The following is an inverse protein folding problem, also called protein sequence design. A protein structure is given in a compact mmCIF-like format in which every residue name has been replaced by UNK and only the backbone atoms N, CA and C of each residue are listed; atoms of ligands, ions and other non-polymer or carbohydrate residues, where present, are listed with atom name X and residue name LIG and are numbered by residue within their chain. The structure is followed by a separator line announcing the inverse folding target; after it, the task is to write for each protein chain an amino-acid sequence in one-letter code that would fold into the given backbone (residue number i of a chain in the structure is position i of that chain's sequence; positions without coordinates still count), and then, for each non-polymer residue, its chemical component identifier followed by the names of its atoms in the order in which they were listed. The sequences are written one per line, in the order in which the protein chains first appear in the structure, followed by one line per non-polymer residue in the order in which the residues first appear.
data_IF_932012812892
#
_entry.id   IF_932012812892
#
_cell.length_a   1.000
_cell.length_b   1.000
_cell.length_c   1.000
_cell.angle_alpha   90.00
_cell.angle_beta   90.00
_cell.angle_gamma   90.00
#
_symmetry.space_group_name_H-M   'P 1'
#
loop_
_entity.id
_entity.type
_entity.pdbx_description
1 polymer ?
#
# COMPACT_ATOMS: atom_id res chain seq x y z
N UNK A 1 -1.20 2.84 24.30
CA UNK A 1 -0.20 3.84 23.63
C UNK A 1 1.34 4.31 23.99
N UNK A 2 1.42 4.24 25.32
CA UNK A 2 2.47 4.31 25.94
C UNK A 2 4.39 2.99 25.58
N UNK A 3 3.19 2.08 25.66
CA UNK A 3 4.37 1.03 25.12
C UNK A 3 4.52 1.05 23.70
N UNK A 4 3.79 1.19 22.82
CA UNK A 4 3.59 1.56 21.46
C UNK A 4 5.08 2.62 21.18
N UNK A 5 4.87 4.12 21.77
CA UNK A 5 5.94 5.00 21.47
C UNK A 5 7.34 4.10 22.34
N UNK A 6 7.60 3.48 23.52
CA UNK A 6 8.70 2.79 23.61
C UNK A 6 8.82 1.87 22.11
N UNK A 7 8.29 0.91 21.75
CA UNK A 7 8.72 0.55 20.73
C UNK A 7 8.67 1.29 19.30
N UNK A 8 8.06 1.99 19.40
CA UNK A 8 8.44 2.64 17.95
C UNK A 8 9.71 3.59 18.00
N UNK A 9 10.63 4.21 19.32
CA UNK A 9 11.70 4.59 19.11
C UNK A 9 12.54 3.98 19.28
N UNK A 10 12.52 2.42 19.24
CA UNK A 10 13.61 1.58 19.01
C UNK A 10 13.57 0.90 17.48
N UNK A 11 12.43 1.40 17.03
CA UNK A 11 12.64 1.21 14.95
C UNK A 11 13.59 1.91 14.37
N UNK A 12 14.22 1.49 13.69
CA UNK A 12 14.76 2.53 12.69
C UNK A 12 14.62 3.47 11.81
N UNK A 13 15.43 4.57 12.10
CA UNK A 13 14.61 5.96 10.91
C UNK A 13 14.36 5.82 9.71
N UNK A 14 14.93 4.71 8.76
CA UNK A 14 15.22 3.99 8.11
C UNK A 14 14.30 2.94 7.59
N UNK A 15 12.85 3.08 6.94
CA UNK A 15 12.04 1.72 6.96
C UNK A 15 12.42 0.45 5.89
N UNK A 16 12.77 1.28 4.92
CA UNK A 16 13.22 -0.04 3.93
C UNK A 16 14.51 0.74 2.78
N UNK A 17 15.10 -0.35 2.35
CA UNK A 17 15.97 0.36 1.29
C UNK A 17 15.17 0.51 0.06
N UNK A 18 15.75 1.30 -0.78
CA UNK A 18 14.78 1.76 -2.35
C UNK A 18 15.50 0.78 -3.53
N UNK A 19 15.01 0.09 -4.19
CA UNK A 19 15.61 -1.06 -5.41
C UNK A 19 16.34 0.51 -6.20
N UNK A 20 17.65 -0.32 -6.90
CA UNK A 20 18.74 0.51 -7.48
C UNK A 20 17.71 1.10 -9.16
N UNK A 21 17.38 -0.70 -9.36
CA UNK A 21 16.96 -0.15 -10.59
C UNK A 21 15.15 -0.19 -10.65
N UNK A 22 14.78 1.29 -10.75
CA UNK A 22 13.20 1.35 -10.97
C UNK A 22 12.76 1.49 -12.27
N UNK A 23 13.50 1.28 -12.77
CA UNK A 23 12.92 1.96 -14.40
C UNK A 23 13.00 0.75 -15.78
N UNK A 24 13.89 -0.52 -15.61
CA UNK A 24 14.09 -1.47 -16.25
C UNK A 24 12.61 -2.61 -16.84
N UNK A 25 12.17 -2.51 -17.82
CA UNK A 25 11.34 -3.36 -18.53
C UNK A 25 11.29 -5.07 -17.58
N UNK A 26 12.34 -5.34 -17.53
CA UNK A 26 12.64 -6.49 -16.62
C UNK A 26 12.28 -6.16 -14.54
N UNK A 27 11.06 -6.39 -14.48
CA UNK A 27 10.49 -6.26 -13.05
C UNK A 27 11.49 -7.42 -11.92
N UNK A 28 12.91 -6.81 -11.81
CA UNK A 28 13.48 -7.13 -10.64
C UNK A 28 13.16 -7.13 -9.48
N UNK A 29 13.91 -6.66 -8.18
CA UNK A 29 13.71 -5.94 -7.06
C UNK A 29 12.37 -5.01 -7.09
N UNK A 30 11.24 -5.58 -6.22
CA UNK A 30 10.21 -4.06 -6.01
C UNK A 30 10.92 -2.74 -5.63
N UNK A 31 10.43 -1.95 -5.58
CA UNK A 31 11.09 -0.09 -5.35
C UNK A 31 10.99 -0.23 -4.07
N UNK A 32 10.66 -0.92 -2.78
CA UNK A 32 10.94 -1.07 -1.66
C UNK A 32 11.34 -2.69 -1.57
N UNK A 33 12.37 -2.99 -0.99
CA UNK A 33 13.67 -4.10 -0.55
C UNK A 33 12.82 -4.25 0.84
N UNK A 34 11.91 -6.03 0.80
CA UNK A 34 11.41 -6.59 2.19
C UNK A 34 12.42 -7.72 2.18
N UNK A 35 12.62 -8.12 2.77
CA UNK A 35 13.52 -8.68 3.96
C UNK A 35 12.35 -10.38 4.56
N UNK A 36 12.48 -10.59 3.81
CA UNK A 36 11.47 -12.45 3.93
C UNK A 36 11.10 -12.52 5.61
N UNK A 37 12.39 -12.58 6.31
CA UNK A 37 12.72 -13.00 7.64
C UNK A 37 11.52 -11.96 8.19
N UNK A 38 11.79 -10.74 8.39
CA UNK A 38 11.16 -9.31 9.11
C UNK A 38 9.66 -9.25 8.69
N UNK A 39 9.20 -9.54 7.19
CA UNK A 39 8.03 -9.51 6.68
C UNK A 39 6.98 -11.01 7.19
N UNK A 40 7.72 -11.50 7.60
CA UNK A 40 7.04 -13.39 8.44
C UNK A 40 7.09 -13.41 9.36
N UNK A 41 8.21 -12.68 10.28
CA UNK A 41 8.28 -12.34 11.78
C UNK A 41 7.36 -11.14 12.36
N UNK A 42 6.17 -10.58 11.58
CA UNK A 42 5.69 -9.41 11.45
C UNK A 42 6.24 -8.32 12.03
N UNK A 43 7.48 -8.32 12.37
CA UNK A 43 8.24 -6.84 12.27
C UNK A 43 7.86 -5.64 11.03
N UNK A 44 7.61 -5.83 10.54
CA UNK A 44 7.05 -5.70 8.79
C UNK A 44 5.80 -5.39 8.31
N UNK A 45 5.25 -6.16 8.84
CA UNK A 45 3.45 -6.45 8.91
C UNK A 45 3.36 -7.10 10.04
N UNK A 46 2.57 -6.26 10.94
CA UNK A 46 1.88 -7.17 12.16
C UNK A 46 1.21 -7.70 12.24
N UNK A 47 0.48 -8.03 10.97
CA UNK A 47 -0.92 -8.38 10.92
C UNK A 47 -1.06 -9.74 10.82
N UNK A 48 0.71 -10.42 9.70
CA UNK A 48 0.85 -11.93 9.79
C UNK A 48 1.00 -12.71 10.84
N UNK A 49 -0.20 -13.45 10.83
CA UNK A 49 -0.15 -14.24 11.96
C UNK A 49 -0.08 -15.73 12.23
N UNK A 50 -0.49 -16.33 10.74
CA UNK A 50 -0.05 -17.74 9.97
C UNK A 50 0.08 -17.70 8.30
N UNK A 51 0.38 -18.96 7.99
CA UNK A 51 0.23 -18.87 6.79
C UNK A 51 -0.56 -20.80 6.75
N UNK A 52 -0.90 -20.15 5.25
CA UNK A 52 -1.81 -21.48 4.69
C UNK A 52 -0.89 -22.88 4.50
N UNK A 53 -1.41 -23.57 3.97
CA UNK A 53 -0.36 -24.55 3.46
C UNK A 53 0.36 -24.71 1.83
N UNK A 54 -0.10 -22.92 1.68
CA UNK A 54 0.97 -22.57 0.11
C UNK A 54 1.76 -21.63 0.72
N UNK A 55 1.82 -21.72 2.06
CA UNK A 55 2.90 -20.38 2.50
C UNK A 55 1.83 -18.91 2.74
N UNK A 56 0.63 -18.72 1.87
CA UNK A 56 0.18 -17.43 1.90
C UNK A 56 -0.24 -16.95 3.37
N UNK A 57 -0.19 -15.71 3.24
CA UNK A 57 0.04 -15.19 4.89
C UNK A 57 -1.76 -15.45 4.98
N UNK A 58 -1.94 -15.46 6.55
CA UNK A 58 -3.38 -15.55 7.02
C UNK A 58 -3.47 -14.32 8.09
N UNK A 59 -4.16 -13.59 8.05
CA UNK A 59 -3.71 -12.49 9.42
C UNK A 59 -4.89 -12.67 9.98
N UNK A 60 -4.62 -11.86 11.55
CA UNK A 60 -5.60 -11.33 12.15
C UNK A 60 -6.71 -10.42 11.99
N UNK A 61 -7.71 -10.55 12.15
CA UNK A 61 -8.93 -9.25 11.61
C UNK A 61 -8.30 -7.94 12.65
N UNK A 62 -9.20 -6.69 12.42
CA UNK A 62 -9.28 -6.15 13.32
C UNK A 62 -10.01 -5.93 14.83
N UNK A 63 -9.09 -5.21 15.96
CA UNK A 63 -9.52 -5.32 17.23
C UNK A 63 -10.90 -5.41 17.52
N UNK A 64 -11.44 -4.23 16.34
CA UNK A 64 -12.91 -4.10 16.86
C UNK A 64 -13.63 -4.77 15.72
N UNK A 65 -13.41 -5.81 15.04
CA UNK A 65 -14.01 -7.05 14.19
C UNK A 65 -14.62 -7.79 14.90
N UNK A 66 -15.97 -8.37 15.19
CA UNK A 66 -16.26 -9.30 16.43
C UNK A 66 -16.36 -11.20 15.34
N UNK A 67 -16.77 -10.98 14.31
CA UNK A 67 -17.53 -12.18 13.20
C UNK A 67 -16.10 -12.76 12.80
N UNK A 68 -15.11 -12.53 12.24
CA UNK A 68 -13.95 -13.54 12.04
C UNK A 68 -12.83 -13.12 12.76
N UNK A 69 -12.25 -14.10 13.15
CA UNK A 69 -10.61 -13.81 13.39
C UNK A 69 -9.44 -14.38 12.48
N UNK A 70 -9.59 -14.46 11.49
CA UNK A 70 -8.52 -14.83 10.94
C UNK A 70 -9.06 -14.59 8.77
N UNK A 71 -8.55 -13.67 8.58
CA UNK A 71 -8.98 -13.08 6.85
C UNK A 71 -7.44 -12.79 5.87
N UNK A 72 -7.72 -13.44 4.82
CA UNK A 72 -6.97 -12.93 3.90
C UNK A 72 -6.71 -11.45 3.55
N UNK A 73 -5.71 -11.17 3.58
CA UNK A 73 -5.38 -9.40 3.20
C UNK A 73 -4.41 -9.55 2.14
N UNK A 74 -4.78 -9.01 0.53
CA UNK A 74 -4.49 -8.87 -0.32
C UNK A 74 -2.91 -8.32 -0.30
N UNK A 75 -3.19 -6.91 0.26
CA UNK A 75 -2.29 -6.71 0.92
C UNK A 75 -0.46 -6.88 1.47
N UNK A 76 -1.08 -7.80 2.81
CA UNK A 76 0.31 -8.43 3.27
C UNK A 76 0.30 -9.98 2.43
N UNK A 77 -0.48 -10.20 1.67
CA UNK A 77 -0.08 -11.50 0.80
C UNK A 77 0.54 -11.25 -0.34
N UNK A 78 0.77 -9.91 -1.08
CA UNK A 78 1.30 -9.28 -2.06
C UNK A 78 2.73 -8.71 -1.22
N UNK A 79 2.82 -7.88 -0.20
CA UNK A 79 4.06 -7.72 0.26
C UNK A 79 4.40 -9.05 0.38
N UNK A 80 4.69 -10.28 1.29
CA UNK A 80 5.13 -11.34 1.52
C UNK A 80 5.40 -11.89 -0.09
N UNK A 81 4.74 -11.92 -0.98
CA UNK A 81 4.94 -12.76 -1.93
C UNK A 81 5.56 -11.88 -2.68
N UNK A 82 6.11 -10.37 -2.49
CA UNK A 82 7.45 -9.58 -3.30
C UNK A 82 8.39 -9.72 -2.45
N UNK A 83 8.14 -10.00 -0.80
CA UNK A 83 9.82 -10.63 -0.27
C UNK A 83 10.52 -11.88 -1.11
N UNK A 84 9.50 -13.13 -0.78
CA UNK A 84 9.59 -14.37 -1.23
C UNK A 84 10.39 -14.43 -2.83
N UNK A 85 10.02 -12.94 -3.52
CA UNK A 85 9.96 -12.96 -4.72
C UNK A 85 11.56 -12.33 -4.73
N UNK A 86 11.95 -11.60 -4.13
CA UNK A 86 13.30 -11.20 -3.81
C UNK A 86 14.43 -12.32 -3.28
N UNK A 87 13.99 -12.59 -2.27
CA UNK A 87 14.84 -14.24 -1.68
C UNK A 87 15.26 -15.37 -3.00
N UNK A 88 14.12 -15.22 -3.51
CA UNK A 88 14.40 -15.69 -5.12
C UNK A 88 15.58 -15.20 -6.24
N UNK A 89 15.42 -13.72 -6.26
CA UNK A 89 16.50 -13.36 -6.98
C UNK A 89 17.69 -12.89 -6.25
N UNK A 90 17.97 -13.30 -5.01
CA UNK A 90 19.27 -13.38 -4.39
C UNK A 90 19.65 -14.93 -4.61
N UNK A 91 18.85 -16.20 -4.60
CA UNK A 91 19.18 -17.52 -3.80
C UNK A 91 19.47 -18.20 -5.16
N UNK A 92 18.82 -17.50 -6.52
CA UNK A 92 18.10 -18.76 -7.36
C UNK A 92 17.97 -19.70 -7.71
N UNK A 93 17.34 -20.30 -6.41
CA UNK A 93 16.84 -21.38 -6.65
C UNK A 93 15.61 -21.83 -6.53
N UNK A 94 15.43 -23.15 -7.46
CA UNK A 94 13.93 -23.01 -7.86
C UNK A 94 12.43 -23.52 -7.36
N UNK A 95 13.48 -23.73 -5.73
CA UNK A 95 12.38 -23.83 -4.60
C UNK A 95 11.92 -22.58 -3.68
N UNK A 96 12.44 -21.57 -4.14
CA UNK A 96 12.02 -20.19 -4.11
C UNK A 96 11.36 -19.47 -4.99
N UNK A 97 11.42 -20.03 -6.38
CA UNK A 97 10.86 -19.28 -7.72
C UNK A 97 9.94 -20.14 -6.95
N UNK A 98 9.15 -21.19 -7.03
CA UNK A 98 8.07 -22.41 -7.37
C UNK A 98 7.23 -21.64 -5.88
N UNK A 99 7.59 -21.16 -5.05
CA UNK A 99 7.03 -20.84 -3.39
C UNK A 99 6.72 -19.10 -4.09
N UNK A 100 7.72 -18.79 -4.96
CA UNK A 100 6.77 -17.11 -5.38
C UNK A 100 5.50 -17.51 -6.20
N UNK A 101 5.65 -18.37 -7.36
CA UNK A 101 4.69 -18.59 -8.21
C UNK A 101 3.53 -19.29 -7.09
N UNK A 102 3.29 -19.75 -6.48
CA UNK A 102 1.85 -19.94 -4.92
C UNK A 102 1.51 -18.60 -4.95
N UNK A 103 2.05 -17.29 -4.88
CA UNK A 103 1.75 -16.06 -4.77
C UNK A 103 1.48 -15.91 -5.83
N UNK A 104 1.48 -15.79 -7.14
CA UNK A 104 0.87 -15.65 -8.47
C UNK A 104 -0.18 -16.28 -8.45
N UNK A 105 -0.23 -17.62 -8.49
CA UNK A 105 -1.58 -18.45 -8.77
C UNK A 105 -2.67 -17.81 -7.59
N UNK A 106 -2.77 -17.83 -6.39
CA UNK A 106 -2.91 -16.98 -5.37
C UNK A 106 -3.75 -15.50 -5.94
N UNK A 107 -3.08 -14.95 -6.63
CA UNK A 107 -3.66 -13.49 -7.25
C UNK A 107 -4.63 -14.14 -7.90
N UNK A 108 -4.13 -14.78 -9.28
CA UNK A 108 -4.87 -14.74 -10.39
C UNK A 108 -6.11 -16.00 -10.29
N UNK A 109 -6.24 -16.58 -9.05
CA UNK A 109 -7.15 -17.43 -8.77
C UNK A 109 -8.38 -17.12 -7.96
N UNK A 110 -7.87 -15.65 -6.65
CA UNK A 110 -9.00 -15.02 -6.11
C UNK A 110 -9.14 -13.94 -6.58
N UNK A 111 -9.45 -13.11 -7.89
CA UNK A 111 -9.77 -12.55 -8.65
C UNK A 111 -10.94 -12.00 -8.42
N UNK A 112 -12.32 -11.51 -8.28
CA UNK A 112 -13.36 -11.27 -9.21
C UNK A 112 -13.05 -10.42 -10.23
N UNK A 113 -14.02 -11.00 -11.26
CA UNK A 113 -13.54 -9.99 -12.65
C UNK A 113 -14.72 -9.64 -13.58
N UNK A 114 -15.05 -9.29 -13.64
CA UNK A 114 -16.53 -8.62 -14.47
C UNK A 114 -16.23 -7.19 -15.41
N UNK A 115 -17.00 -7.72 -16.57
CA UNK A 115 -16.60 -6.54 -18.02
C UNK A 115 -16.25 -5.14 -17.31
N UNK A 116 -17.16 -4.49 -16.35
CA UNK A 116 -17.41 -3.37 -16.22
C UNK A 116 -16.29 -2.72 -15.15
N UNK A 117 -15.88 -3.76 -14.11
CA UNK A 117 -14.75 -3.40 -13.03
C UNK A 117 -13.48 -4.05 -13.44
N UNK A 118 -13.34 -5.07 -14.35
CA UNK A 118 -11.83 -5.48 -14.46
C UNK A 118 -11.45 -6.64 -13.52
N UNK A 119 -11.05 -7.08 -13.04
CA UNK A 119 -9.90 -7.84 -12.03
C UNK A 119 -10.33 -6.89 -10.76
N UNK A 120 -10.76 -7.58 -9.39
CA UNK A 120 -10.39 -6.81 -8.17
C UNK A 120 -10.19 -8.38 -7.14
N UNK A 121 -9.51 -7.37 -5.93
CA UNK A 121 -9.12 -8.50 -5.06
C UNK A 121 -9.78 -7.85 -3.70
N UNK A 122 -10.96 -8.77 -3.28
CA UNK A 122 -11.90 -8.07 -1.88
C UNK A 122 -10.82 -8.47 -0.37
N UNK A 123 -10.69 -7.71 0.44
CA UNK A 123 -10.48 -8.19 1.81
C UNK A 123 -11.52 -8.30 2.45
N UNK A 124 -12.38 -9.55 2.86
CA UNK A 124 -13.49 -10.13 3.05
C UNK A 124 -14.18 -9.70 4.47
N UNK A 125 -13.91 -8.70 5.45
CA UNK A 125 -13.95 -8.42 6.52
C UNK A 125 -14.26 -6.74 6.62
N UNK A 126 -15.22 -6.87 7.99
CA UNK A 126 -15.57 -5.11 7.88
C UNK A 126 -14.04 -4.75 8.74
N UNK A 127 -14.66 -3.20 8.02
CA UNK A 127 -13.62 -2.28 8.27
C UNK A 127 -14.42 -1.36 9.36
N UNK A 128 -14.32 -1.06 10.30
CA UNK A 128 -14.94 -0.42 11.53
C UNK A 128 -14.52 0.98 11.42
N UNK A 129 -13.24 1.14 11.49
CA UNK A 129 -13.23 2.22 11.63
C UNK A 129 -13.46 3.19 10.71
N UNK A 130 -14.04 2.75 9.48
CA UNK A 130 -14.47 3.75 8.25
C UNK A 130 -16.26 3.28 8.15
N UNK A 131 -16.67 2.91 9.22
CA UNK A 131 -17.85 2.49 8.79
C UNK A 131 -18.61 1.79 7.54
N UNK A 132 -17.44 0.57 7.25
CA UNK A 132 -17.42 -0.32 6.29
C UNK A 132 -17.65 -1.49 6.87
N UNK A 133 -19.33 -2.12 7.01
CA UNK A 133 -19.60 -3.26 7.31
C UNK A 133 -19.21 -4.48 6.48
N UNK A 134 -18.88 -4.45 5.13
CA UNK A 134 -18.72 -5.61 4.27
C UNK A 134 -17.27 -5.71 3.67
N UNK A 135 -17.14 -6.56 2.49
CA UNK A 135 -16.11 -6.56 2.29
C UNK A 135 -15.65 -5.26 1.47
N UNK A 136 -14.42 -4.83 1.62
CA UNK A 136 -13.92 -3.75 0.62
C UNK A 136 -12.78 -4.24 0.05
N UNK A 137 -12.19 -3.42 -1.05
CA UNK A 137 -11.23 -3.53 -1.77
C UNK A 137 -10.15 -2.32 -1.39
N UNK A 138 -8.65 -2.29 -2.10
CA UNK A 138 -8.04 -1.22 -2.26
C UNK A 138 -7.07 -1.30 -3.17
N UNK A 139 -6.87 0.06 -3.38
CA UNK A 139 -5.95 0.79 -5.20
C UNK A 139 -4.66 0.36 -3.83
N UNK A 140 -3.83 -0.06 -2.94
CA UNK A 140 -3.08 -0.83 -2.46
C UNK A 140 -2.94 -1.93 -2.80
N UNK A 141 -4.22 -3.16 -2.73
CA UNK A 141 -4.39 -4.29 -2.93
C UNK A 141 -4.50 -4.79 -4.42
N UNK A 142 -4.89 -3.79 -4.91
CA UNK A 142 -4.55 -3.95 -6.89
C UNK A 142 -3.38 -3.64 -6.80
N UNK A 143 -2.52 -2.67 -6.50
CA UNK A 143 -1.32 -2.80 -7.14
C UNK A 143 -0.40 -3.87 -6.31
N UNK A 144 -0.19 -4.04 -5.56
CA UNK A 144 0.15 -5.65 -5.13
C UNK A 144 -0.03 -6.80 -6.27
N UNK A 145 -1.00 -7.10 -6.06
CA UNK A 145 -1.68 -8.13 -7.33
C UNK A 145 -1.09 -7.87 -8.52
N UNK A 146 -0.97 -6.55 -9.20
CA UNK A 146 -0.36 -6.42 -10.45
C UNK A 146 1.09 -6.42 -10.64
N UNK A 147 1.71 -6.00 -9.24
CA UNK A 147 3.14 -6.18 -9.34
C UNK A 147 3.28 -7.76 -9.28
N UNK A 148 2.78 -8.46 -8.67
CA UNK A 148 3.42 -9.71 -8.34
C UNK A 148 2.34 -10.91 -9.75
N UNK A 149 1.63 -10.63 -10.27
CA UNK A 149 0.76 -10.83 -11.45
C UNK A 149 1.71 -10.74 -12.74
N UNK A 150 2.67 -9.34 -12.90
CA UNK A 150 3.77 -8.90 -13.70
C UNK A 150 5.46 -9.73 -13.94
N UNK A 151 5.13 -9.89 -12.54
CA UNK A 151 6.00 -10.87 -12.24
C UNK A 151 6.09 -12.32 -12.56
N UNK A 152 5.33 -12.76 -12.65
CA UNK A 152 4.50 -14.07 -12.81
C UNK A 152 4.56 -14.06 -14.33
N UNK A 153 4.25 -13.30 -14.94
CA UNK A 153 3.83 -13.15 -16.26
C UNK A 153 5.64 -13.35 -16.99
N UNK A 154 6.48 -12.74 -16.24
CA UNK A 154 8.00 -12.58 -16.54
C UNK A 154 8.49 -13.97 -16.58
N UNK A 155 8.17 -14.13 -15.66
CA UNK A 155 8.94 -15.71 -15.11
C UNK A 155 8.60 -16.85 -16.12
N UNK A 156 7.12 -16.83 -16.49
CA UNK A 156 6.93 -18.35 -16.74
C UNK A 156 6.01 -18.15 -18.38
N UNK A 157 5.89 -16.84 -18.62
CA UNK A 157 5.68 -16.16 -20.12
C UNK A 157 3.69 -16.35 -20.47
N UNK A 158 3.46 -16.85 -18.78
CA UNK A 158 2.02 -16.98 -19.47
C UNK A 158 1.06 -15.67 -19.03
N UNK A 159 0.46 -15.47 -20.62
CA UNK A 159 -0.34 -14.29 -20.85
C UNK A 159 -1.57 -13.97 -20.23
N UNK A 160 -1.93 -15.19 -19.37
CA UNK A 160 -3.11 -15.15 -18.29
C UNK A 160 -2.70 -14.18 -17.39
N UNK A 161 -1.78 -14.12 -16.92
CA UNK A 161 -1.08 -13.18 -15.61
C UNK A 161 -1.25 -11.85 -16.24
N UNK A 162 -0.31 -11.75 -17.35
CA UNK A 162 -0.19 -10.23 -17.61
C UNK A 162 -2.03 -9.54 -18.37
N UNK A 163 -2.83 -10.17 -18.70
CA UNK A 163 -4.59 -9.73 -19.29
C UNK A 163 -4.40 -9.91 -17.82
N UNK A 164 -4.95 -10.69 -16.76
CA UNK A 164 -5.37 -10.52 -15.81
C UNK A 164 -4.48 -9.05 -14.92
N UNK A 165 -3.59 -8.71 -14.88
CA UNK A 165 -2.64 -7.72 -14.49
C UNK A 165 -2.84 -6.23 -15.11
N UNK A 166 -3.56 -6.17 -16.50
CA UNK A 166 -4.09 -5.03 -17.31
C UNK A 166 -5.78 -5.13 -16.91
N UNK A 167 -6.40 -5.99 -16.74
CA UNK A 167 -7.92 -6.00 -16.11
C UNK A 167 -7.74 -5.17 -14.98
N UNK A 168 -6.81 -5.68 -13.93
CA UNK A 168 -6.56 -4.62 -12.54
C UNK A 168 -6.30 -3.26 -12.64
N UNK A 169 -6.58 -3.07 -13.90
CA UNK A 169 -6.16 -1.06 -14.42
C UNK A 169 -7.14 -0.62 -13.85
N UNK A 170 -8.20 -1.72 -14.21
CA UNK A 170 -9.85 -0.66 -14.44
C UNK A 170 -10.68 0.02 -13.25
N UNK A 171 -10.46 -0.36 -12.06
CA UNK A 171 -10.97 0.17 -10.98
C UNK A 171 -10.49 1.32 -10.66
N UNK A 172 -9.08 1.57 -10.81
CA UNK A 172 -8.07 3.00 -10.55
C UNK A 172 -8.82 4.27 -11.35
N UNK A 173 -10.02 3.79 -12.48
CA UNK A 173 -10.57 4.93 -13.61
C UNK A 173 -12.20 4.96 -12.83
N UNK A 174 -12.38 4.34 -11.92
CA UNK A 174 -14.10 4.06 -11.55
C UNK A 174 -14.64 4.83 -9.91
N UNK A 175 -14.89 5.49 -9.62
CA UNK A 175 -15.34 6.15 -8.47
C UNK A 175 -16.00 4.61 -7.52
N UNK A 176 -15.10 4.80 -6.14
CA UNK A 176 -15.79 3.84 -4.90
C UNK A 176 -16.88 3.78 -4.89
N UNK A 177 -17.78 4.66 -5.29
CA UNK A 177 -19.12 4.63 -5.25
C UNK A 177 -19.77 3.41 -6.50
N UNK A 178 -19.19 3.27 -7.66
CA UNK A 178 -19.34 2.29 -8.98
C UNK A 178 -18.78 1.10 -8.50
N UNK A 179 -18.12 0.45 -7.16
CA UNK A 179 -16.97 -0.20 -6.76
C UNK A 179 -15.51 -0.26 -8.01
N UNK A 180 -15.41 0.91 -7.94
CA UNK A 180 -13.53 1.11 -7.72
C UNK A 180 -13.19 1.28 -6.93
N UNK A 181 -11.64 2.44 -7.01
CA UNK A 181 -10.87 2.52 -5.91
C UNK A 181 -10.59 3.77 -5.43
N UNK A 182 -11.09 4.73 -6.51
CA UNK A 182 -10.59 6.24 -6.90
C UNK A 182 -11.74 6.93 -6.04
N UNK A 183 -11.19 8.07 -5.06
CA UNK A 183 -11.84 9.25 -5.09
C UNK A 183 -11.72 10.34 -6.03
N UNK A 184 -12.21 10.85 -6.64
CA UNK A 184 -12.40 12.21 -7.81
C UNK A 184 -12.47 13.41 -6.52
N UNK A 185 -11.09 13.85 -6.22
CA UNK A 185 -11.30 14.93 -5.29
C UNK A 185 -11.20 16.66 -5.85
N UNK A 186 -11.00 17.54 -5.12
CA UNK A 186 -10.70 18.58 -5.65
C UNK A 186 -8.78 18.99 -6.14
N UNK A 187 -8.24 18.20 -6.04
CA UNK A 187 -6.47 18.02 -6.38
C UNK A 187 -6.48 16.76 -7.57
N UNK A 188 -7.28 16.11 -7.93
CA UNK A 188 -7.11 15.13 -8.74
C UNK A 188 -7.87 13.86 -8.21
N UNK A 189 -8.03 12.23 -9.16
CA UNK A 189 -7.75 11.22 -8.75
C UNK A 189 -7.08 10.70 -7.36
N UNK A 190 -7.68 10.75 -6.18
CA UNK A 190 -6.89 9.71 -5.01
C UNK A 190 -7.84 8.24 -5.22
N UNK A 191 -6.66 7.57 -5.03
CA UNK A 191 -6.56 5.90 -4.79
C UNK A 191 -6.26 5.16 -3.67
N UNK A 192 -7.84 4.84 -2.87
CA UNK A 192 -7.71 4.97 -1.69
C UNK A 192 -6.92 3.30 -1.02
N UNK A 193 -6.71 3.51 -0.05
CA UNK A 193 -6.26 2.04 0.09
C UNK A 193 -7.06 1.14 0.86
N UNK A 194 -8.68 1.99 1.54
CA UNK A 194 -9.70 1.96 2.04
C UNK A 194 -10.83 2.38 1.45
N UNK A 195 -11.50 1.52 0.93
CA UNK A 195 -12.70 2.58 0.15
C UNK A 195 -13.75 1.76 1.07
N UNK A 196 -14.42 3.12 1.68
CA UNK A 196 -15.47 3.81 2.34
C UNK A 196 -16.68 4.65 1.65
N UNK A 197 -17.44 4.69 2.42
CA UNK A 197 -18.52 6.31 1.89
C UNK A 197 -17.87 7.34 1.68
N UNK A 198 -16.83 8.05 2.95
CA UNK A 198 -16.58 8.73 2.54
C UNK A 198 -15.05 9.00 1.80
N UNK A 199 -14.19 9.95 1.38
CA UNK A 199 -12.76 9.51 0.98
C UNK A 199 -12.12 9.42 2.15
N UNK A 200 -10.81 8.40 2.16
CA UNK A 200 -10.38 8.43 3.41
C UNK A 200 -8.84 8.74 3.28
N UNK A 201 -8.50 8.93 1.80
CA UNK A 201 -7.34 9.66 1.53
C UNK A 201 -6.22 9.06 2.31
N UNK A 202 -5.54 8.00 2.59
CA UNK A 202 -4.62 7.32 3.30
C UNK A 202 -3.06 7.33 2.35
N UNK A 203 -2.32 8.28 2.99
CA UNK A 203 -1.42 9.00 2.16
C UNK A 203 -0.39 7.59 1.35
N UNK A 204 -0.24 6.34 2.37
CA UNK A 204 1.12 5.54 2.06
C UNK A 204 0.32 5.04 1.27
N UNK A 205 -1.02 4.62 1.22
CA UNK A 205 -2.02 3.46 0.24
C UNK A 205 -1.66 3.92 -1.13
N UNK A 206 -1.85 5.68 -0.97
CA UNK A 206 -2.14 6.02 -2.72
C UNK A 206 -0.55 5.78 -3.39
N UNK A 207 0.33 6.12 -2.55
CA UNK A 207 2.08 5.98 -2.78
C UNK A 207 2.25 4.33 -3.24
N UNK A 208 1.49 3.97 -2.42
CA UNK A 208 1.88 2.06 -2.61
C UNK A 208 1.39 1.93 -4.26
N UNK A 209 -0.17 2.53 -4.49
CA UNK A 209 -0.92 2.09 -5.25
C UNK A 209 -0.34 2.38 -6.33
N UNK A 210 0.56 3.46 -6.81
CA UNK A 210 1.26 4.05 -8.13
C UNK A 210 2.41 3.04 -8.22
N UNK A 211 3.14 2.07 -7.52
CA UNK A 211 4.40 1.46 -8.06
C UNK A 211 3.28 0.05 -8.75
N UNK A 212 2.18 -0.77 -8.53
CA UNK A 212 2.11 -1.34 -9.57
C UNK A 212 1.13 -1.14 -10.77
N UNK A 213 0.70 0.59 -11.11
CA UNK A 213 0.59 0.73 -12.28
C UNK A 213 1.88 0.85 -13.06
N UNK A 214 2.66 1.49 -12.10
CA UNK A 214 3.97 1.93 -12.90
C UNK A 214 4.59 0.52 -13.16
N UNK A 215 4.73 -0.97 -12.47
CA UNK A 215 5.09 -1.89 -13.08
C UNK A 215 4.19 -2.13 -14.45
N UNK A 216 2.98 -1.95 -14.66
CA UNK A 216 2.68 -2.12 -16.00
C UNK A 216 3.30 -1.09 -17.12
N UNK A 217 3.40 0.12 -16.50
CA UNK A 217 3.80 0.88 -17.83
C UNK A 217 5.48 0.50 -18.50
N UNK A 218 6.43 0.10 -17.00
CA UNK A 218 7.51 -0.56 -17.35
C UNK A 218 7.42 -1.87 -18.15
N UNK A 219 6.22 -2.77 -18.04
CA UNK A 219 6.34 -3.96 -18.90
C UNK A 219 5.73 -4.17 -20.24
N UNK A 220 4.55 -2.93 -20.44
CA UNK A 220 3.81 -2.53 -21.45
C UNK A 220 4.25 -0.80 -21.67
N UNK A 221 5.06 -0.33 -22.57
CA UNK A 221 5.57 0.95 -22.40
C UNK A 221 4.41 1.79 -23.42
N UNK A 222 3.38 0.78 -24.39
CA UNK A 222 2.88 1.42 -25.04
C UNK A 222 1.18 1.18 -24.19
N UNK A 223 0.98 1.10 -23.57
CA UNK A 223 -0.31 0.62 -22.71
C UNK A 223 -0.64 2.24 -22.11
N UNK A 224 -0.63 3.18 -22.97
CA UNK A 224 -1.09 4.18 -22.82
C UNK A 224 -2.61 4.88 -21.32
N UNK A 225 -2.96 4.11 -20.96
CA UNK A 225 -4.26 3.85 -20.35
C UNK A 225 -3.35 3.53 -18.56
N UNK A 226 -2.59 2.97 -18.73
CA UNK A 226 -1.40 2.88 -17.86
C UNK A 226 -1.18 4.37 -17.05
N UNK A 227 -0.28 4.97 -18.48
CA UNK A 227 0.55 6.44 -18.23
C UNK A 227 -0.27 6.98 -17.62
N UNK A 228 -1.25 7.04 -18.48
CA UNK A 228 -2.47 8.34 -18.27
C UNK A 228 -2.61 8.03 -16.76
N UNK A 229 -3.09 7.07 -15.94
CA UNK A 229 -3.69 7.08 -14.58
C UNK A 229 -2.46 7.16 -13.79
N UNK A 230 -1.25 6.41 -14.03
CA UNK A 230 0.07 6.95 -13.30
C UNK A 230 0.28 8.84 -13.11
N UNK A 231 0.22 9.43 -14.17
CA UNK A 231 0.44 10.82 -14.64
C UNK A 231 -0.72 11.60 -13.52
N UNK A 232 -1.41 11.34 -13.97
CA UNK A 232 -2.52 11.81 -12.87
C UNK A 232 -2.63 11.78 -11.59
N UNK A 233 -2.64 10.61 -10.83
CA UNK A 233 -1.86 9.95 -9.63
C UNK A 233 -1.02 10.63 -9.38
N UNK A 234 0.17 11.08 -9.92
CA UNK A 234 1.22 11.56 -9.32
C UNK A 234 0.88 13.22 -9.28
N UNK A 235 0.45 14.01 -10.11
CA UNK A 235 0.02 14.85 -10.21
C UNK A 235 -1.25 15.40 -8.77
N UNK A 236 -2.04 14.41 -8.51
CA UNK A 236 -2.97 14.43 -7.44
C UNK A 236 -1.79 14.58 -6.47
N UNK A 237 -1.06 13.69 -6.03
CA UNK A 237 -0.36 13.84 -4.66
C UNK A 237 0.61 14.47 -4.89
N UNK A 238 1.22 15.49 -6.20
CA UNK A 238 2.08 17.04 -5.54
C UNK A 238 1.02 18.15 -5.00
N UNK A 239 -0.26 17.89 -5.52
CA UNK A 239 -1.21 19.10 -5.39
C UNK A 239 -1.69 18.68 -3.72
N UNK A 240 -2.05 17.48 -3.42
CA UNK A 240 -2.66 17.32 -2.31
C UNK A 240 -1.07 16.81 -1.09
N UNK A 241 -0.43 16.84 -1.63
CA UNK A 241 1.00 16.62 -0.17
C UNK A 241 0.66 18.15 0.95
N UNK A 242 0.86 19.15 0.09
CA UNK A 242 0.87 20.20 1.17
C UNK A 242 -0.58 20.28 2.61
N UNK A 243 -1.26 19.48 2.26
CA UNK A 243 -2.45 19.06 3.18
C UNK A 243 -1.82 18.18 3.96
N UNK A 244 -0.49 17.62 3.91
CA UNK A 244 -0.19 16.47 5.08
C UNK A 244 0.77 17.22 5.87
N UNK A 245 0.83 18.28 5.36
CA UNK A 245 2.40 18.87 6.60
C UNK A 245 1.12 19.72 7.35
N UNK A 246 0.94 18.68 8.82
CA UNK A 246 1.24 19.30 9.67
C UNK A 246 1.84 20.67 10.25
N UNK A 247 2.67 21.32 9.70
CA UNK A 247 3.88 21.64 10.35
C UNK A 247 4.89 21.42 11.51
N UNK A 248 4.66 19.96 12.05
CA UNK A 248 4.97 19.82 12.77
C UNK A 248 5.44 17.96 12.75
N UNK A 249 4.67 18.15 11.95
CA UNK A 249 4.41 16.41 11.51
C UNK A 249 3.81 15.94 10.06
N UNK A 250 3.70 14.77 10.05
CA UNK A 250 2.56 14.33 8.67
C UNK A 250 1.53 13.82 9.08
N UNK A 251 0.25 13.92 8.59
CA UNK A 251 -1.10 13.66 8.57
C UNK A 251 -0.94 11.91 7.62
N UNK A 252 -1.34 11.00 8.45
CA UNK A 252 -1.97 9.58 7.91
C UNK A 252 -2.44 9.92 7.12
N UNK A 253 -3.79 10.72 7.14
CA UNK A 253 -4.75 10.68 6.44
C UNK A 253 -5.75 11.46 6.40
N UNK A 254 -6.02 11.94 5.37
CA UNK A 254 -7.29 13.64 5.50
C UNK A 254 -9.08 12.98 5.55
N UNK A 255 -9.28 11.95 5.90
CA UNK A 255 -10.94 11.50 6.01
C UNK A 255 -11.53 12.71 6.64
N UNK A 256 -12.61 13.64 6.13
CA UNK A 256 -13.33 14.43 6.63
C UNK A 256 -14.97 13.84 6.98
N UNK A 257 -15.07 12.43 7.61
CA UNK A 257 -16.58 12.33 7.91
C UNK A 257 -16.35 13.14 9.56
N UNK A 258 -17.53 13.41 9.41
CA UNK A 258 -17.87 14.09 11.01
C UNK A 258 -17.31 13.44 12.30
N UNK A 259 -17.71 11.78 12.34
CA UNK A 259 -17.35 11.01 13.16
C UNK A 259 -15.67 10.88 13.40
N UNK A 260 -15.24 10.91 12.22
CA UNK A 260 -13.45 10.75 12.43
C UNK A 260 -12.76 12.03 13.15
N UNK A 261 -11.54 12.00 13.64
CA UNK A 261 -11.03 12.95 14.06
C UNK A 261 -10.73 14.10 13.01
N UNK A 262 -10.62 15.27 13.10
CA UNK A 262 -10.36 16.28 12.14
C UNK A 262 -8.44 16.49 11.99
N UNK A 263 -8.13 15.79 12.74
CA UNK A 263 -6.01 15.46 12.72
C UNK A 263 -5.89 13.81 12.96
N UNK A 264 -5.88 13.33 12.27
CA UNK A 264 -4.94 11.90 12.49
C UNK A 264 -3.60 11.95 12.14
N UNK A 265 -2.49 12.42 13.01
CA UNK A 265 -1.16 12.02 12.59
C UNK A 265 -0.63 11.03 12.10
N UNK A 266 0.43 10.64 11.74
CA UNK A 266 1.25 9.54 11.58
C UNK A 266 1.56 8.91 13.16
N UNK A 267 1.66 7.76 12.73
CA UNK A 267 2.50 7.12 14.28
C UNK A 267 3.90 6.96 13.96
N UNK A 268 5.01 7.19 14.28
CA UNK A 268 6.56 7.00 13.95
C UNK A 268 7.05 6.25 12.82
N UNK A 269 6.34 5.22 12.75
CA UNK A 269 6.35 4.54 11.14
C UNK A 269 6.31 4.62 10.12
N UNK A 270 4.49 5.56 10.12
CA UNK A 270 4.55 5.91 8.98
C UNK A 270 5.22 6.78 8.44
N UNK A 271 5.41 8.38 9.25
CA UNK A 271 5.72 9.41 9.57
C UNK A 271 7.04 8.82 8.66
N UNK A 272 8.11 7.94 8.81
CA UNK A 272 9.78 7.44 8.59
C UNK A 272 8.92 6.79 6.94
N UNK A 273 8.01 5.94 7.04
CA UNK A 273 7.78 5.37 5.54
C UNK A 273 7.15 6.63 4.68
N UNK A 274 6.74 7.76 5.16
CA UNK A 274 6.52 8.73 4.00
C UNK A 274 7.57 9.53 3.34
N UNK A 275 8.63 9.58 4.24
CA UNK A 275 10.10 9.87 3.76
C UNK A 275 10.49 9.17 3.13
N UNK A 276 10.24 7.52 3.40
CA UNK A 276 11.24 6.83 2.31
C UNK A 276 10.43 6.85 1.16
N UNK A 277 9.14 6.57 0.94
CA UNK A 277 8.20 7.11 0.19
C UNK A 277 8.42 8.00 -1.04
N UNK A 278 8.12 9.20 -0.31
CA UNK A 278 8.79 10.11 -1.25
C UNK A 278 10.05 10.43 -1.88
N UNK A 279 11.33 10.03 -1.27
CA UNK A 279 12.08 9.58 -1.97
C UNK A 279 12.26 8.48 -3.18
N UNK A 280 11.78 7.93 -2.48
CA UNK A 280 10.97 6.79 -3.60
C UNK A 280 10.66 7.04 -5.29
N UNK A 281 9.76 8.04 -4.68
CA UNK A 281 8.86 8.73 -5.84
C UNK A 281 9.66 9.63 -6.83
N UNK A 282 10.94 10.73 -5.59
CA UNK A 282 11.83 11.34 -6.51
C UNK A 282 12.77 10.38 -7.22
N UNK A 283 12.99 9.40 -6.97
CA UNK A 283 14.00 8.69 -7.54
C UNK A 283 13.04 8.29 -8.91
N UNK A 284 12.11 7.92 -8.56
CA UNK A 284 11.42 7.56 -10.14
C UNK A 284 10.64 8.48 -10.61
N UNK A 285 10.60 9.92 -10.50
CA UNK A 285 9.98 10.61 -11.33
C UNK A 285 10.71 12.12 -11.45
N UNK A 286 11.90 12.26 -11.02
CA UNK A 286 12.51 13.37 -11.06
C UNK A 286 11.69 14.88 -10.32
N UNK A 287 10.66 14.59 -9.85
CA UNK A 287 10.01 15.69 -9.98
C UNK A 287 10.01 16.59 -7.84
N UNK A 288 11.02 17.56 -8.20
CA UNK A 288 11.49 18.12 -6.64
C UNK A 288 10.51 18.26 -5.47
N UNK A 289 9.20 18.76 -5.85
CA UNK A 289 8.35 18.27 -4.91
C UNK A 289 8.27 17.08 -4.23
N UNK A 290 8.88 16.10 -4.85
CA UNK A 290 8.72 14.67 -3.45
C UNK A 290 10.04 15.11 -2.65
N UNK A 291 11.05 15.79 -3.50
CA UNK A 291 12.30 15.80 -2.31
C UNK A 291 11.98 16.69 -1.02
N UNK A 292 11.39 17.80 -1.44
CA UNK A 292 11.41 18.96 -0.57
C UNK A 292 10.10 18.13 0.23
N UNK A 293 9.21 17.60 0.39
CA UNK A 293 8.40 17.28 1.22
C UNK A 293 8.67 16.04 2.27
N UNK A 294 9.65 15.09 1.35
CA UNK A 294 10.42 14.05 2.37
C UNK A 294 11.77 14.87 2.66
N UNK A 295 12.21 16.06 2.49
CA UNK A 295 13.41 16.56 3.50
C UNK A 295 12.23 17.27 5.02
N UNK A 296 11.07 17.90 4.21
CA UNK A 296 10.27 18.62 5.52
C UNK A 296 9.91 17.54 6.44
N UNK A 297 9.50 16.49 6.16
CA UNK A 297 8.69 15.26 6.71
C UNK A 297 10.04 14.85 7.81
N UNK A 298 11.00 14.78 7.22
CA UNK A 298 12.30 14.10 7.91
C UNK A 298 13.31 14.94 8.96
N UNK A 299 12.97 16.25 8.50
CA UNK A 299 13.58 17.32 10.11
C UNK A 299 12.18 17.69 10.96
N UNK A 300 11.04 17.18 10.57
CA UNK A 300 9.78 16.68 11.32
C UNK A 300 10.41 15.53 12.96
N UNK A 301 10.77 14.81 12.53
CA UNK A 301 11.22 13.52 13.53
C UNK A 301 11.89 13.65 14.15
N UNK A 302 11.69 14.58 15.27
CA UNK A 302 12.40 14.76 16.42
C UNK A 302 11.57 14.34 17.74
N UNK A 303 12.35 14.21 18.63
CA UNK A 303 11.72 13.44 20.02
C UNK A 303 10.21 14.77 20.19
N UNK A 304 10.70 16.08 20.29
CA UNK A 304 9.33 16.95 20.90
C UNK A 304 8.50 16.95 20.16
N UNK A 305 8.31 16.68 18.56
CA UNK A 305 7.42 16.98 17.57
C UNK A 305 6.46 15.07 18.37
N UNK A 306 7.25 14.16 17.77
CA UNK A 306 6.84 12.72 18.51
C UNK A 306 5.99 12.82 19.31
N UNK A 307 6.61 13.39 20.84
CA UNK A 307 5.33 13.46 21.79
C UNK A 307 4.05 14.09 21.48
N UNK A 308 4.65 15.46 20.72
CA UNK A 308 2.95 16.47 21.22
C UNK A 308 2.36 15.54 19.84
N UNK A 309 3.11 14.32 18.76
CA UNK A 309 1.98 13.48 17.82
C UNK A 309 1.25 12.04 18.60
N UNK A 310 2.10 12.40 19.66
CA UNK A 310 1.12 11.08 20.32
C UNK A 310 0.40 11.06 21.18
N UNK A 311 0.59 12.60 22.05
CA UNK A 311 -1.04 13.09 22.70
C UNK A 311 -1.85 13.41 21.71
N UNK A 312 -1.49 14.61 20.28
CA UNK A 312 -3.06 14.14 19.50
C UNK A 312 -3.50 12.79 19.31
N UNK A 313 -2.42 11.99 18.85
CA UNK A 313 -3.11 10.37 18.44
C UNK A 313 -3.55 9.98 19.25
N UNK A 314 -3.61 10.16 20.52
CA UNK A 314 -4.21 9.43 21.83
C UNK A 314 -5.79 10.25 21.66
N UNK A 315 -5.56 11.37 21.56
CA UNK A 315 -7.19 12.34 21.70
C UNK A 315 -7.62 11.93 20.40
N UNK A 316 -7.34 11.23 19.23
CA UNK A 316 -8.11 11.05 17.78
C UNK A 316 -8.03 9.44 18.10
N UNK A 317 -7.63 8.97 18.71
CA UNK A 317 -8.38 7.14 18.41
C UNK A 317 -9.24 7.28 19.99
N UNK A 318 -9.23 8.27 21.39
CA UNK A 318 -9.88 7.92 21.80
C UNK A 318 -11.93 8.71 20.82
N UNK A 319 -11.36 9.76 20.60
CA UNK A 319 -12.35 10.15 19.55
C UNK A 319 -13.67 8.67 19.07
N UNK A 320 -12.75 7.70 18.17
CA UNK A 320 -13.30 6.23 17.47
C UNK A 320 -13.70 5.50 18.56
N UNK A 321 -12.91 5.52 19.41
CA UNK A 321 -13.26 4.27 20.92
C UNK A 321 -11.74 2.94 20.39
N UNK A 322 -10.84 3.21 19.55
CA UNK A 322 -9.92 2.76 19.51
C UNK A 322 -8.09 2.88 19.92
N UNK A 323 -8.35 2.98 21.48
CA UNK A 323 -7.37 3.00 22.21
C UNK A 323 -6.61 1.73 22.66
#
# INVERSE_FOLDING_TARGET
MYRKFLSDLKKPKKSYDIADDLHGKELKEYYFLFDEKRVASGEDQKLISRFDENGIPINKTYIDVPDKEFVYFPISIGQMGLAVFHTWLKSGLEMDKERFIKFVEWFYNHAEVTEALGARWLTDVALPQYRNPGSWQSAFSQSRAISILLRGFQLTGNKDYSDMAIEALKPFKLPVAEGGVTSFTQWGPFYEEYTAETPTLVLNGKIFALCGIYDLIRVFPDLTEARQVFDEGINTLINILPEYNLGYWSRYNMCSAEWYPKIDPATIGYQRLHVTQLNMLYKLTGKEAFKEYARIFNSQDTLINALRMYFIKFNSLKKIGRL
#
